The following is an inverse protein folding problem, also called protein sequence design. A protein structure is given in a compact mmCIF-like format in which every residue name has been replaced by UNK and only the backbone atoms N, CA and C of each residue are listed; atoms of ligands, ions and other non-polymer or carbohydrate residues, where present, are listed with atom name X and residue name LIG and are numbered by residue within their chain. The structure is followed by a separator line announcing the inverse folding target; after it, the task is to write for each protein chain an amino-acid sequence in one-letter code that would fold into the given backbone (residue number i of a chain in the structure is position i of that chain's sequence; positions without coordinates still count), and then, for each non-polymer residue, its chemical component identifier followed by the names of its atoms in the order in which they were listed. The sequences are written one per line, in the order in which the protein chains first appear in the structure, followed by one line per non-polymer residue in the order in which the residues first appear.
data_IF_395749504074
#
_entry.id   IF_395749504074
#
_cell.length_a   1.000
_cell.length_b   1.000
_cell.length_c   1.000
_cell.angle_alpha   90.00
_cell.angle_beta   90.00
_cell.angle_gamma   90.00
#
_symmetry.space_group_name_H-M   'P 1'
#
loop_
_entity.id
_entity.type
_entity.pdbx_description
1 polymer ?
#
# COMPACT_ATOMS: atom_id res chain seq x y z
N UNK A 1 44.69 45.26 38.92
CA UNK A 1 44.24 44.52 38.33
C UNK A 1 44.63 43.22 38.86
N UNK A 2 42.97 42.31 38.99
CA UNK A 2 42.58 41.31 39.44
C UNK A 2 43.32 40.37 38.00
N UNK A 3 44.16 39.12 38.26
CA UNK A 3 44.12 38.39 37.25
C UNK A 3 43.24 37.11 37.64
N UNK A 4 42.59 36.78 36.78
CA UNK A 4 41.49 35.72 36.35
C UNK A 4 42.51 34.80 36.46
N UNK A 5 42.50 33.64 37.30
CA UNK A 5 43.06 32.12 37.33
C UNK A 5 42.80 31.63 36.01
N UNK A 6 43.71 31.15 35.88
CA UNK A 6 43.88 29.76 34.76
C UNK A 6 42.53 29.07 34.52
N UNK A 7 41.84 28.16 35.92
CA UNK A 7 41.13 27.68 35.52
C UNK A 7 39.64 28.24 35.31
N UNK A 8 39.82 29.10 35.83
CA UNK A 8 38.27 30.16 35.10
C UNK A 8 37.89 30.14 33.87
N UNK A 9 39.00 30.60 33.34
CA UNK A 9 39.22 30.64 31.79
C UNK A 9 38.84 29.32 31.21
N UNK A 10 39.16 27.76 31.56
CA UNK A 10 39.12 26.52 31.18
C UNK A 10 37.57 26.29 31.52
N UNK A 11 37.17 26.82 32.59
CA UNK A 11 35.85 26.62 33.01
C UNK A 11 34.94 26.87 31.74
N UNK A 12 35.09 28.02 31.27
CA UNK A 12 34.37 29.11 30.76
C UNK A 12 34.36 28.71 28.89
N UNK A 13 35.60 27.73 28.53
CA UNK A 13 35.54 27.33 27.38
C UNK A 13 35.09 25.58 27.13
N UNK A 14 34.59 25.39 28.62
CA UNK A 14 33.97 23.79 28.28
C UNK A 14 32.49 24.36 28.41
N UNK A 15 31.91 25.45 27.98
CA UNK A 15 30.70 25.83 28.52
C UNK A 15 30.20 26.01 26.79
N UNK A 16 30.47 26.49 26.15
CA UNK A 16 30.49 26.57 24.89
C UNK A 16 30.25 25.32 23.12
N UNK A 17 30.02 24.28 24.44
CA UNK A 17 30.18 23.11 23.56
C UNK A 17 28.99 22.29 23.49
N UNK A 18 28.21 22.80 24.03
CA UNK A 18 26.75 22.13 23.64
C UNK A 18 25.69 22.70 23.66
N UNK A 19 25.74 23.77 22.87
CA UNK A 19 24.14 24.00 21.46
C UNK A 19 24.86 23.71 20.37
N UNK A 20 24.86 22.64 19.62
CA UNK A 20 24.64 21.89 18.25
C UNK A 20 23.63 21.59 18.29
N UNK A 21 22.38 22.87 18.22
CA UNK A 21 21.00 22.52 17.26
C UNK A 21 21.25 21.86 16.05
N UNK A 22 21.53 20.75 16.18
CA UNK A 22 20.82 20.28 15.12
C UNK A 22 19.69 19.91 14.90
N UNK A 23 19.21 20.75 13.98
CA UNK A 23 17.85 20.69 13.72
C UNK A 23 17.73 19.92 12.96
N UNK A 24 17.43 18.30 13.25
CA UNK A 24 16.98 17.27 12.81
C UNK A 24 15.81 18.13 12.16
N UNK A 25 16.02 18.32 10.88
CA UNK A 25 14.99 18.09 9.66
C UNK A 25 14.15 17.08 9.74
N UNK A 26 13.28 17.07 10.39
CA UNK A 26 12.34 15.96 10.45
C UNK A 26 11.71 16.47 8.95
N UNK A 27 12.15 15.28 8.02
CA UNK A 27 11.69 14.76 6.76
C UNK A 27 10.28 14.92 7.10
N UNK A 28 9.57 14.90 7.09
CA UNK A 28 7.95 14.96 6.44
C UNK A 28 8.26 13.25 6.33
N UNK A 29 7.73 11.84 6.94
CA UNK A 29 8.04 10.75 6.27
C UNK A 29 7.24 10.94 4.90
N UNK A 30 8.13 10.45 4.16
CA UNK A 30 8.15 10.28 2.87
C UNK A 30 6.96 9.39 2.28
N UNK A 31 5.79 10.22 2.12
CA UNK A 31 4.51 9.92 1.86
C UNK A 31 5.00 8.50 1.20
N UNK A 32 4.29 7.29 1.68
CA UNK A 32 5.01 5.97 1.51
C UNK A 32 4.40 5.82 -0.01
N UNK A 33 5.88 5.34 -0.74
CA UNK A 33 5.03 5.14 -2.27
C UNK A 33 4.38 4.33 -2.55
N UNK A 34 3.73 3.12 -1.46
CA UNK A 34 2.65 2.23 -1.65
C UNK A 34 1.46 2.54 -2.52
N UNK A 35 1.09 4.18 -1.73
CA UNK A 35 -0.06 4.65 -1.94
C UNK A 35 0.05 5.30 -3.11
N UNK A 36 1.20 5.51 -3.57
CA UNK A 36 1.43 6.71 -4.88
C UNK A 36 1.35 5.67 -6.21
N UNK A 37 -0.13 5.75 -6.91
CA UNK A 37 -0.76 5.21 -8.21
C UNK A 37 -0.18 5.51 -9.59
N UNK A 38 0.68 6.93 -9.30
CA UNK A 38 1.00 7.71 -10.60
C UNK A 38 1.92 7.33 -11.45
N UNK A 39 2.58 6.56 -10.85
CA UNK A 39 3.77 5.54 -12.08
C UNK A 39 3.33 4.52 -12.50
N UNK A 40 1.95 4.09 -12.10
CA UNK A 40 1.65 2.74 -12.98
C UNK A 40 0.85 3.30 -14.05
N UNK A 41 0.74 2.31 -15.49
CA UNK A 41 0.13 2.12 -16.28
C UNK A 41 -1.46 1.83 -16.00
N UNK A 42 -2.03 1.63 -15.07
CA UNK A 42 -3.15 1.41 -14.93
C UNK A 42 -4.01 2.75 -14.17
N UNK A 43 -4.99 3.65 -14.81
CA UNK A 43 -5.04 4.73 -14.82
C UNK A 43 -6.06 5.04 -13.16
N UNK A 44 -6.43 3.81 -12.73
CA UNK A 44 -7.73 3.47 -11.93
C UNK A 44 -7.27 4.13 -10.75
N UNK A 45 -8.22 5.70 -10.79
CA UNK A 45 -8.51 6.18 -9.51
C UNK A 45 -8.61 5.24 -8.34
N UNK A 46 -7.76 5.30 -7.09
CA UNK A 46 -8.45 4.34 -5.70
C UNK A 46 -7.65 3.16 -5.92
N UNK A 47 -7.04 3.18 -7.01
CA UNK A 47 -6.94 1.11 -6.99
C UNK A 47 -7.84 0.11 -7.55
N UNK A 48 -9.21 0.90 -7.29
CA UNK A 48 -10.23 -0.01 -8.00
C UNK A 48 -10.78 0.01 -9.09
N UNK A 49 -10.77 -1.09 -9.87
CA UNK A 49 -11.44 -1.38 -11.32
C UNK A 49 -12.31 -2.54 -11.03
N UNK A 50 -13.46 -2.26 -12.10
CA UNK A 50 -14.52 -3.10 -12.35
C UNK A 50 -13.97 -3.67 -13.70
N UNK A 51 -13.55 -4.93 -14.18
CA UNK A 51 -13.09 -5.54 -15.10
C UNK A 51 -14.30 -6.03 -15.95
N UNK A 52 -14.14 -6.11 -17.22
CA UNK A 52 -15.20 -6.80 -17.97
C UNK A 52 -14.69 -7.85 -18.38
N UNK A 53 -15.45 -8.97 -18.00
CA UNK A 53 -15.10 -10.28 -18.29
C UNK A 53 -16.58 -11.04 -19.28
N UNK A 54 -16.27 -11.74 -20.50
CA UNK A 54 -17.14 -12.05 -21.60
C UNK A 54 -17.28 -13.71 -21.00
N UNK A 55 -18.87 -13.24 -21.00
CA UNK A 55 -18.94 -15.05 -20.60
C UNK A 55 -19.90 -15.80 -21.75
N UNK A 56 -20.23 -16.79 -21.97
CA UNK A 56 -21.33 -17.49 -22.25
C UNK A 56 -22.86 -16.87 -22.29
N UNK A 57 -22.95 -15.99 -21.04
CA UNK A 57 -24.16 -15.51 -20.55
C UNK A 57 -24.29 -13.95 -20.68
N UNK A 58 -23.35 -13.73 -21.27
CA UNK A 58 -23.02 -11.74 -21.47
C UNK A 58 -21.75 -11.38 -20.83
N UNK A 59 -21.72 -9.93 -20.83
CA UNK A 59 -20.51 -9.50 -20.11
C UNK A 59 -20.96 -9.29 -18.32
N UNK A 60 -19.91 -9.59 -18.24
CA UNK A 60 -20.15 -9.05 -16.44
C UNK A 60 -19.16 -8.36 -16.21
N UNK A 61 -19.43 -7.84 -14.97
CA UNK A 61 -18.39 -6.97 -14.17
C UNK A 61 -17.42 -7.91 -13.13
N UNK A 62 -16.25 -7.97 -13.11
CA UNK A 62 -15.67 -8.41 -11.63
C UNK A 62 -14.87 -7.65 -11.11
N UNK A 63 -15.11 -7.02 -9.57
CA UNK A 63 -14.43 -6.18 -8.71
C UNK A 63 -12.87 -6.59 -8.49
N UNK A 64 -12.11 -5.83 -8.86
CA UNK A 64 -10.75 -5.71 -8.10
C UNK A 64 -10.18 -4.50 -7.87
N UNK A 65 -9.32 -4.77 -6.83
CA UNK A 65 -8.67 -3.52 -5.74
C UNK A 65 -7.01 -3.79 -5.65
N UNK A 66 -6.43 -2.81 -6.70
CA UNK A 66 -4.63 -2.90 -6.78
C UNK A 66 -4.54 -1.94 -5.37
N UNK A 67 -3.37 -2.43 -4.74
CA UNK A 67 -2.28 -1.86 -3.88
C UNK A 67 -0.95 -2.19 -3.56
N UNK A 68 -0.53 -1.11 -3.49
CA UNK A 68 1.07 -0.91 -3.91
C UNK A 68 1.17 -0.76 -5.93
N UNK A 69 2.97 -0.11 -5.82
CA UNK A 69 2.67 0.49 -7.14
C UNK A 69 4.28 -0.31 -7.68
N UNK A 70 4.39 -1.73 -7.25
CA UNK A 70 5.81 -2.22 -7.43
C UNK A 70 5.56 -3.00 -8.73
N UNK A 71 6.46 -2.52 -10.08
CA UNK A 71 6.11 -3.42 -11.31
C UNK A 71 7.10 -4.57 -11.54
N UNK A 72 7.69 -4.43 -10.18
CA UNK A 72 8.33 -5.91 -11.00
C UNK A 72 8.05 -7.21 -9.86
N UNK A 73 7.23 -7.08 -8.34
CA UNK A 73 6.55 -8.01 -7.51
C UNK A 73 5.36 -7.60 -7.43
N UNK A 74 4.52 -8.48 -8.14
CA UNK A 74 2.91 -8.22 -8.00
C UNK A 74 2.00 -9.81 -8.30
N UNK A 75 1.38 -9.34 -6.89
CA UNK A 75 0.40 -10.59 -6.00
C UNK A 75 -0.60 -10.78 -6.61
N UNK A 76 -1.20 -11.71 -7.22
CA UNK A 76 -2.74 -11.65 -6.99
C UNK A 76 -3.29 -12.80 -6.22
N UNK A 77 -4.08 -12.16 -5.46
CA UNK A 77 -4.99 -12.74 -4.32
C UNK A 77 -6.25 -13.29 -4.47
N UNK A 78 -5.84 -14.41 -4.64
CA UNK A 78 -7.20 -15.55 -5.00
C UNK A 78 -7.89 -15.83 -3.32
N UNK A 79 -9.39 -15.71 -3.22
CA UNK A 79 -10.00 -15.45 -2.29
C UNK A 79 -10.51 -17.42 -2.56
N UNK A 80 -10.55 -18.23 -1.78
CA UNK A 80 -11.52 -19.36 -1.75
C UNK A 80 -12.97 -19.67 -1.72
N UNK A 81 -13.58 -20.71 -2.15
CA UNK A 81 -14.73 -21.36 -2.43
C UNK A 81 -15.91 -20.11 -2.92
N UNK A 82 -16.58 -20.94 -4.05
CA UNK A 82 -17.80 -20.30 -4.31
C UNK A 82 -18.19 -19.10 -3.27
N UNK A 83 -18.37 -17.77 -2.97
CA UNK A 83 -18.80 -16.69 -2.48
C UNK A 83 -17.72 -16.44 -1.48
N UNK A 84 -16.51 -16.57 -0.98
CA UNK A 84 -15.54 -15.85 -0.50
C UNK A 84 -15.66 -14.40 -1.13
N UNK A 85 -14.96 -13.59 -0.55
CA UNK A 85 -14.89 -12.53 -0.84
C UNK A 85 -13.06 -11.69 -0.31
N UNK A 86 -12.85 -10.36 -1.05
CA UNK A 86 -11.29 -10.04 -0.97
C UNK A 86 -10.84 -9.78 0.47
N UNK A 87 -12.17 -9.52 1.65
CA UNK A 87 -11.72 -9.43 2.82
C UNK A 87 -11.43 -10.30 3.59
N UNK A 88 -11.28 -11.85 3.29
CA UNK A 88 -10.21 -12.57 3.66
C UNK A 88 -8.70 -12.00 3.81
N UNK A 89 -8.28 -11.09 2.94
CA UNK A 89 -7.02 -10.73 2.77
C UNK A 89 -6.57 -9.95 3.24
N UNK A 90 -7.73 -8.93 3.69
CA UNK A 90 -7.06 -7.42 4.89
C UNK A 90 -6.07 -7.30 5.81
N UNK A 91 -5.71 -8.63 5.99
CA UNK A 91 -4.54 -8.46 6.72
C UNK A 91 -3.54 -8.23 5.71
N UNK A 92 -2.95 -8.58 4.34
CA UNK A 92 -2.06 -8.11 4.23
C UNK A 92 -2.10 -6.43 4.02
N UNK A 93 -2.87 -5.82 4.01
CA UNK A 93 -2.80 -4.14 3.96
C UNK A 93 -1.58 -4.24 4.99
N UNK A 94 -1.42 -4.30 6.32
CA UNK A 94 -0.51 -4.13 7.04
C UNK A 94 1.10 -3.91 6.57
N UNK A 95 1.52 -4.81 6.13
CA UNK A 95 2.45 -6.02 5.67
C UNK A 95 3.10 -5.85 4.66
N UNK A 96 2.41 -6.61 3.55
CA UNK A 96 3.13 -6.74 1.99
C UNK A 96 3.15 -4.98 1.23
N UNK A 97 2.75 -3.99 1.22
CA UNK A 97 3.00 -2.74 0.93
C UNK A 97 4.97 -2.11 1.52
N UNK A 98 4.69 -2.52 2.60
CA UNK A 98 6.30 -2.41 3.36
C UNK A 98 7.23 -3.62 2.85
N UNK A 99 6.97 -4.11 1.96
CA UNK A 99 7.83 -5.34 1.63
C UNK A 99 7.81 -5.14 -0.21
N UNK A 100 7.71 -3.67 -0.46
CA UNK A 100 7.53 -2.97 -1.44
C UNK A 100 6.78 -4.46 -2.55
N UNK A 101 5.84 -4.92 -1.90
CA UNK A 101 4.93 -6.11 -2.72
C UNK A 101 3.79 -5.62 -3.47
N UNK A 102 3.50 -5.41 -4.84
CA UNK A 102 1.77 -4.92 -5.23
C UNK A 102 1.45 -6.15 -5.47
N UNK A 103 -0.06 -5.72 -4.42
CA UNK A 103 -1.19 -7.09 -5.26
C UNK A 103 -2.57 -6.40 -5.42
N UNK A 104 -3.45 -7.61 -5.60
CA UNK A 104 -4.63 -7.30 -6.43
C UNK A 104 -5.31 -8.19 -5.45
N UNK A 105 -6.41 -7.47 -5.92
CA UNK A 105 -7.46 -8.48 -4.83
C UNK A 105 -8.66 -7.94 -5.91
N UNK A 106 -9.45 -9.26 -5.64
CA UNK A 106 -10.81 -9.64 -6.67
C UNK A 106 -11.60 -10.04 -6.34
N UNK A 107 -13.25 -10.02 -6.26
CA UNK A 107 -13.89 -10.86 -5.98
C UNK A 107 -14.59 -11.68 -7.15
N UNK A 108 -15.01 -12.83 -7.03
CA UNK A 108 -15.69 -13.61 -8.10
C UNK A 108 -16.70 -12.89 -8.70
N UNK A 109 -17.19 -13.78 -9.62
CA UNK A 109 -19.06 -13.37 -9.77
C UNK A 109 -19.37 -13.88 -8.70
N UNK A 110 -20.67 -13.32 -8.64
CA UNK A 110 -21.92 -13.93 -7.87
C UNK A 110 -21.30 -13.37 -6.02
N UNK A 111 -19.97 -12.72 -6.18
CA UNK A 111 -19.47 -12.62 -4.84
C UNK A 111 -19.37 -10.72 -4.86
N UNK A 112 -19.78 -10.44 -3.53
CA UNK A 112 -19.66 -9.48 -2.66
C UNK A 112 -19.42 -8.26 -3.96
N UNK A 113 -18.94 -7.44 -4.82
CA UNK A 113 -19.13 -6.38 -5.68
C UNK A 113 -19.01 -6.64 -6.80
N UNK A 114 -18.43 -7.87 -7.04
CA UNK A 114 -18.94 -8.10 -8.45
C UNK A 114 -20.35 -8.02 -9.11
N UNK A 115 -20.99 -8.49 -9.97
CA UNK A 115 -21.76 -8.80 -10.83
C UNK A 115 -22.58 -10.20 -10.87
N UNK A 116 -23.87 -9.99 -10.24
CA UNK A 116 -24.19 -11.01 -9.62
C UNK A 116 -24.97 -11.74 -10.86
N UNK A 117 -24.68 -12.55 -11.87
CA UNK A 117 -25.56 -13.11 -12.88
C UNK A 117 -26.26 -14.10 -12.15
N UNK A 118 -26.08 -14.84 -11.37
CA UNK A 118 -26.84 -15.62 -10.47
C UNK A 118 -27.26 -16.82 -11.15
N UNK A 119 -26.16 -17.20 -11.91
CA UNK A 119 -26.02 -18.50 -12.95
C UNK A 119 -24.79 -19.68 -12.29
N UNK A 120 -25.44 -20.57 -11.56
CA UNK A 120 -24.37 -21.54 -10.92
C UNK A 120 -23.47 -22.25 -12.18
N UNK A 121 -23.71 -22.12 -13.71
CA UNK A 121 -23.02 -22.92 -15.10
C UNK A 121 -21.88 -21.71 -14.85
N UNK A 122 -21.82 -20.93 -14.94
CA UNK A 122 -20.65 -19.78 -14.47
C UNK A 122 -19.65 -19.82 -13.39
N UNK A 123 -20.24 -20.84 -12.46
CA UNK A 123 -18.70 -21.28 -11.41
C UNK A 123 -18.18 -22.59 -11.57
N UNK A 124 -18.07 -23.16 -12.90
CA UNK A 124 -17.60 -23.95 -13.53
C UNK A 124 -16.19 -23.65 -14.10
N UNK A 125 -15.25 -24.77 -14.49
CA UNK A 125 -13.81 -24.41 -14.41
C UNK A 125 -13.80 -24.51 -16.49
N UNK A 126 -15.54 -25.02 -16.72
CA UNK A 126 -15.66 -25.11 -18.44
C UNK A 126 -15.95 -24.12 -19.54
N UNK A 127 -15.68 -22.75 -18.72
CA UNK A 127 -16.17 -21.44 -19.47
C UNK A 127 -15.16 -20.75 -19.52
#
# INVERSE_FOLDING_TARGET
MKHITLPVLIMLLLMISCTNNQKENLTSPEKSSYLDYSGSDDQITGGIKMIPVETSKGTFKVYTKRMGNNPKIRLLLLHGGPGGTHEEFGNFDGFLPNEEIEYIYYDQLDSYYSDKPNDSTLWTTEH
#
